data_IF_243765564870
#
_entry.id   IF_243765564870
#
_cell.length_a   1.000
_cell.length_b   1.000
_cell.length_c   1.000
_cell.angle_alpha   90.00
_cell.angle_beta   90.00
_cell.angle_gamma   90.00
#
_symmetry.space_group_name_H-M   'P 1'
#
loop_
_entity.id
_entity.type
_entity.pdbx_description
1 polymer ?
#
# COMPACT_ATOMS: atom_id res chain seq x y z
N UNK A 1 -9.35 8.16 11.92
CA UNK A 1 -9.28 8.18 10.38
C UNK A 1 -7.95 8.18 9.84
N UNK A 2 -8.18 7.35 8.51
CA UNK A 2 -6.77 7.25 7.76
C UNK A 2 -6.94 8.36 6.76
N UNK A 3 -5.10 8.94 6.89
CA UNK A 3 -4.84 10.00 6.07
C UNK A 3 -3.52 9.09 4.67
N UNK A 4 -4.21 9.67 3.57
CA UNK A 4 -2.87 9.89 2.96
C UNK A 4 -2.36 11.27 2.31
N UNK A 5 -0.95 11.64 2.12
CA UNK A 5 -0.95 12.91 2.05
C UNK A 5 0.33 12.37 0.58
N UNK A 6 0.42 13.72 0.10
CA UNK A 6 1.54 14.20 -0.81
C UNK A 6 1.53 15.51 -1.21
N UNK A 7 2.71 16.06 -0.72
CA UNK A 7 2.99 17.68 -0.70
C UNK A 7 2.27 17.94 0.46
N UNK A 8 1.18 19.05 -0.16
CA UNK A 8 -0.03 19.74 0.54
C UNK A 8 -1.40 19.12 0.15
N UNK A 9 -1.34 18.24 -0.41
CA UNK A 9 -2.68 17.39 -1.17
C UNK A 9 -2.76 16.36 0.34
N UNK A 10 -3.84 15.99 0.47
CA UNK A 10 -4.34 15.14 1.41
C UNK A 10 -5.81 14.25 0.75
N UNK A 11 -5.90 13.40 0.67
CA UNK A 11 -6.96 12.35 0.87
C UNK A 11 -7.20 11.47 2.31
N UNK A 12 -8.55 11.26 2.48
CA UNK A 12 -8.93 10.51 3.01
C UNK A 12 -10.23 9.47 3.17
N UNK A 13 -9.36 8.46 2.65
CA UNK A 13 -10.17 7.12 2.66
C UNK A 13 -10.60 6.72 4.13
N UNK A 14 -11.98 6.40 3.31
CA UNK A 14 -12.90 5.93 5.06
C UNK A 14 -12.84 4.87 5.59
N UNK A 15 -12.18 4.16 4.90
CA UNK A 15 -11.78 3.00 5.14
C UNK A 15 -10.44 2.10 4.45
N UNK A 16 -9.96 1.65 5.14
CA UNK A 16 -8.53 0.49 4.84
C UNK A 16 -9.69 -0.59 4.61
N UNK A 17 -10.02 -1.18 3.15
CA UNK A 17 -10.34 -2.55 2.98
C UNK A 17 -9.54 -3.60 2.96
N UNK A 18 -8.45 -3.65 2.26
CA UNK A 18 -7.62 -4.50 2.27
C UNK A 18 -6.19 -4.10 2.44
N UNK A 19 -4.81 -4.84 3.05
CA UNK A 19 -3.80 -4.34 2.68
C UNK A 19 -2.70 -5.63 2.34
N UNK A 20 -2.18 -5.42 1.44
CA UNK A 20 -1.61 -6.69 1.15
C UNK A 20 0.14 -6.66 1.14
N UNK A 21 0.84 -6.90 1.45
CA UNK A 21 2.67 -6.23 1.74
C UNK A 21 3.17 -7.54 1.45
N UNK A 22 4.72 -8.10 0.39
CA UNK A 22 5.54 -8.94 0.80
C UNK A 22 7.44 -8.10 0.46
N UNK A 23 7.96 -8.55 1.17
CA UNK A 23 8.90 -7.85 0.45
C UNK A 23 10.49 -9.74 0.54
N UNK A 24 11.21 -9.54 -0.14
CA UNK A 24 12.23 -10.23 -0.24
C UNK A 24 13.14 -10.33 0.76
N UNK A 25 13.68 -11.33 1.42
CA UNK A 25 14.31 -11.96 2.38
C UNK A 25 15.99 -11.19 2.66
N UNK A 26 16.19 -11.78 1.04
CA UNK A 26 17.66 -11.05 0.82
C UNK A 26 18.52 -12.31 1.58
N UNK A 27 18.13 -13.29 2.45
CA UNK A 27 18.83 -13.76 3.00
C UNK A 27 19.67 -14.69 2.10
N UNK A 28 20.85 -15.35 2.08
CA UNK A 28 21.61 -16.12 0.89
C UNK A 28 21.66 -18.07 2.38
N UNK A 29 20.98 -18.65 1.81
CA UNK A 29 21.29 -20.03 2.55
C UNK A 29 22.00 -20.91 1.42
N UNK A 30 23.06 -21.54 2.05
CA UNK A 30 23.92 -22.43 1.36
C UNK A 30 24.14 -23.50 2.02
N UNK A 31 23.55 -24.34 1.70
CA UNK A 31 23.03 -26.27 2.30
C UNK A 31 24.62 -26.43 1.71
N UNK A 32 25.46 -26.87 3.03
CA UNK A 32 26.84 -27.55 2.81
C UNK A 32 26.17 -29.07 2.91
N UNK A 33 26.59 -29.88 2.12
CA UNK A 33 26.79 -31.28 2.30
C UNK A 33 27.13 -32.05 3.01
N UNK A 34 26.56 -33.06 3.86
CA UNK A 34 27.30 -33.69 5.31
C UNK A 34 27.19 -32.80 6.67
N UNK A 35 26.12 -31.79 6.13
CA UNK A 35 26.42 -30.98 6.89
C UNK A 35 24.54 -30.71 7.71
N UNK A 36 24.24 -31.13 9.15
CA UNK A 36 22.56 -30.84 9.26
C UNK A 36 21.99 -29.30 9.17
N UNK A 37 23.32 -28.19 9.91
CA UNK A 37 22.97 -26.72 9.44
C UNK A 37 23.68 -26.01 8.40
N UNK A 38 22.55 -25.27 7.68
CA UNK A 38 22.73 -24.88 6.57
C UNK A 38 23.81 -23.40 7.21
N UNK A 39 24.76 -23.15 5.76
CA UNK A 39 25.87 -21.69 6.49
C UNK A 39 24.80 -20.56 6.38
N UNK A 40 24.10 -19.56 6.37
CA UNK A 40 23.64 -18.39 6.62
C UNK A 40 24.02 -16.88 6.47
N UNK A 41 23.92 -16.43 5.64
CA UNK A 41 24.45 -15.15 5.36
C UNK A 41 23.15 -14.26 4.99
N UNK A 42 23.20 -13.68 6.66
CA UNK A 42 22.19 -12.48 6.98
C UNK A 42 22.06 -11.09 5.91
N UNK A 43 20.88 -10.45 5.36
CA UNK A 43 21.13 -9.46 4.63
C UNK A 43 19.55 -8.76 5.27
N UNK A 44 19.73 -7.42 4.96
CA UNK A 44 18.42 -6.51 5.38
C UNK A 44 17.43 -7.24 4.25
N UNK A 45 15.93 -7.68 4.47
CA UNK A 45 15.32 -7.52 3.63
C UNK A 45 14.97 -6.31 2.81
N UNK A 46 14.59 -6.72 1.80
CA UNK A 46 13.73 -5.37 0.79
C UNK A 46 12.73 -4.84 1.59
N UNK A 47 12.37 -3.38 0.86
CA UNK A 47 11.31 -2.41 1.27
C UNK A 47 10.05 -3.30 0.89
N UNK A 48 8.71 -2.94 1.10
CA UNK A 48 7.82 -3.65 1.08
C UNK A 48 7.29 -3.31 -0.28
N UNK A 49 6.57 -4.17 -1.21
CA UNK A 49 5.66 -3.97 -2.42
C UNK A 49 4.38 -4.79 -1.83
N UNK A 50 3.23 -4.17 -2.48
CA UNK A 50 2.12 -4.75 -2.60
C UNK A 50 0.77 -3.75 -2.95
N UNK A 51 -0.45 -4.11 -2.59
CA UNK A 51 -1.45 -3.66 -2.69
C UNK A 51 -2.21 -2.69 -1.68
N UNK A 52 -2.53 -1.84 -2.01
CA UNK A 52 -3.41 -0.86 -1.06
C UNK A 52 -4.71 -0.26 -1.41
N UNK A 53 -5.97 -1.06 -0.48
CA UNK A 53 -7.08 -1.17 -1.01
C UNK A 53 -7.72 -0.04 -0.02
N UNK A 54 -8.39 0.99 -0.49
CA UNK A 54 -8.63 1.98 -0.02
C UNK A 54 -10.73 1.96 -0.58
N UNK A 55 -11.47 2.14 0.64
CA UNK A 55 -12.99 2.43 0.46
C UNK A 55 -13.23 4.10 0.64
N UNK A 56 -14.42 4.25 -0.12
CA UNK A 56 -14.89 5.62 -0.18
C UNK A 56 -16.40 5.30 0.18
N UNK A 57 -17.13 6.17 0.94
CA UNK A 57 -18.39 5.84 1.36
C UNK A 57 -18.86 7.09 2.03
N UNK A 58 -20.10 7.11 1.24
CA UNK A 58 -21.26 8.66 1.64
C UNK A 58 -21.16 9.27 0.59
N UNK A 59 -21.71 10.60 0.81
CA UNK A 59 -22.90 11.53 -0.18
C UNK A 59 -21.40 11.84 -1.28
N UNK A 60 -20.10 12.04 -1.29
CA UNK A 60 -19.09 12.31 -1.68
C UNK A 60 -18.33 10.99 -2.25
N UNK A 61 -18.50 10.11 -2.14
CA UNK A 61 -17.83 9.02 -2.69
C UNK A 61 -17.29 9.14 -3.62
N UNK A 62 -18.06 9.80 -4.92
CA UNK A 62 -17.29 9.49 -6.23
C UNK A 62 -16.43 10.52 -6.36
N UNK A 63 -17.03 11.74 -5.85
CA UNK A 63 -15.62 12.79 -6.31
C UNK A 63 -14.34 12.31 -5.16
N UNK A 64 -14.18 12.36 -4.46
CA UNK A 64 -13.25 11.44 -3.70
C UNK A 64 -12.27 10.42 -3.71
N UNK A 65 -12.64 9.38 -4.28
CA UNK A 65 -12.15 8.56 -5.21
C UNK A 65 -11.78 8.85 -6.10
N UNK A 66 -12.56 9.77 -7.18
CA UNK A 66 -11.54 10.39 -7.99
C UNK A 66 -10.45 11.31 -8.57
N UNK A 67 -10.41 11.70 -6.60
CA UNK A 67 -9.37 12.32 -6.33
C UNK A 67 -8.13 12.07 -5.79
N UNK A 68 -8.50 11.08 -5.45
CA UNK A 68 -7.75 9.41 -4.96
C UNK A 68 -6.80 9.10 -6.06
N UNK A 69 -7.87 8.80 -6.50
CA UNK A 69 -7.14 8.11 -8.15
C UNK A 69 -6.27 9.11 -8.82
N UNK A 70 -6.71 10.47 -9.61
CA UNK A 70 -6.00 11.38 -9.93
C UNK A 70 -4.68 12.07 -9.09
N UNK A 71 -4.53 12.29 -7.57
CA UNK A 71 -3.44 12.57 -6.70
C UNK A 71 -2.43 10.97 -6.70
N UNK A 72 -3.19 9.58 -6.70
CA UNK A 72 -2.20 8.94 -7.20
C UNK A 72 -1.22 9.30 -8.62
N UNK A 73 -2.26 9.22 -9.58
CA UNK A 73 -1.76 8.98 -10.96
C UNK A 73 -0.93 10.29 -11.26
N UNK A 74 -0.35 11.15 -10.16
CA UNK A 74 0.04 12.72 -10.77
C UNK A 74 2.11 12.06 -10.11
N UNK A 75 2.24 10.96 -9.57
CA UNK A 75 3.37 10.31 -8.97
C UNK A 75 3.86 11.42 -8.08
N UNK A 76 4.29 10.59 -7.27
CA UNK A 76 4.97 11.69 -6.24
C UNK A 76 5.18 10.42 -4.67
N UNK A 77 6.06 10.87 -3.93
CA UNK A 77 6.04 9.93 -2.64
C UNK A 77 4.50 10.49 -1.54
N UNK A 78 4.05 9.00 -1.59
CA UNK A 78 2.48 9.06 -0.21
C UNK A 78 3.42 8.81 0.89
N UNK A 79 2.64 9.51 1.90
CA UNK A 79 2.70 9.27 3.53
C UNK A 79 1.56 8.39 3.76
N UNK A 80 1.06 7.31 4.52
CA UNK A 80 0.11 6.94 5.05
C UNK A 80 -0.30 6.68 6.37
N UNK A 81 -0.92 7.11 7.19
CA UNK A 81 -1.38 7.33 8.51
C UNK A 81 -2.72 6.57 8.57
N UNK A 82 -2.17 5.36 9.61
CA UNK A 82 -3.60 4.66 10.05
C UNK A 82 -3.65 4.26 11.62
N UNK A 83 -3.93 5.39 12.35
CA UNK A 83 -4.01 4.82 13.64
C UNK A 83 -4.46 3.55 14.39
N UNK A 84 -5.79 3.15 13.57
CA UNK A 84 -6.97 1.83 14.15
C UNK A 84 -5.69 0.97 13.47
N UNK A 85 -4.34 0.94 12.77
CA UNK A 85 -3.48 0.13 11.85
C UNK A 85 -2.24 0.34 11.82
N UNK A 86 -1.84 0.83 12.88
CA UNK A 86 -0.49 1.59 12.51
C UNK A 86 0.57 0.45 12.21
N UNK A 87 0.36 -1.11 11.22
CA UNK A 87 1.77 -1.53 10.85
C UNK A 87 1.05 -1.01 9.27
N UNK A 88 0.63 -0.69 9.08
CA UNK A 88 0.63 -0.31 7.57
C UNK A 88 1.27 1.25 7.18
N UNK A 89 1.36 1.93 8.17
CA UNK A 89 1.88 3.16 8.51
C UNK A 89 3.18 2.90 7.41
N UNK A 90 4.07 3.76 6.10
CA UNK A 90 4.79 4.04 5.98
C UNK A 90 4.81 5.08 4.36
N UNK A 91 5.71 5.58 3.80
CA UNK A 91 6.20 6.15 2.61
C UNK A 91 6.38 5.26 1.32
N UNK A 92 5.67 5.80 0.55
CA UNK A 92 5.80 4.79 -0.57
C UNK A 92 5.64 5.70 -1.67
N UNK A 93 5.66 4.80 -3.16
CA UNK A 93 5.31 5.57 -4.49
C UNK A 93 3.85 4.52 -5.00
N UNK A 94 3.06 5.48 -5.53
CA UNK A 94 2.06 4.27 -6.46
C UNK A 94 2.85 3.62 -7.55
N UNK A 95 2.98 2.08 -7.74
CA UNK A 95 3.98 1.32 -8.68
C UNK A 95 2.92 0.05 -9.07
N UNK A 96 2.97 0.41 -10.45
CA UNK A 96 2.02 -0.31 -11.00
C UNK A 96 0.58 0.10 -11.83
N UNK A 97 -0.12 -1.05 -11.37
CA UNK A 97 -1.40 -0.45 -11.72
C UNK A 97 -2.52 0.19 -10.13
N UNK A 98 -3.54 1.24 -10.65
CA UNK A 98 -4.13 2.12 -10.04
C UNK A 98 -5.61 1.71 -10.66
N UNK A 99 -6.23 1.16 -9.87
CA UNK A 99 -8.19 0.92 -10.06
C UNK A 99 -8.98 1.63 -9.20
N UNK A 100 -9.70 2.08 -10.11
CA UNK A 100 -11.24 2.46 -9.09
C UNK A 100 -12.42 1.69 -9.72
N UNK A 101 -12.95 1.50 -9.23
CA UNK A 101 -14.60 0.50 -9.27
C UNK A 101 -15.64 0.86 -8.86
N UNK A 102 -16.59 0.82 -8.93
CA UNK A 102 -17.71 0.97 -8.17
C UNK A 102 -18.18 0.10 -7.58
N UNK A 103 -18.13 -0.46 -5.48
CA UNK A 103 -18.51 -1.17 -5.20
C UNK A 103 -20.06 -2.00 -5.78
N UNK A 104 -19.83 -3.32 -5.59
CA UNK A 104 -21.00 -4.37 -6.56
C UNK A 104 -22.04 -4.58 -6.11
N UNK A 105 -22.16 -4.87 -4.69
CA UNK A 105 -22.75 -5.13 -3.66
C UNK A 105 -24.13 -3.74 -3.45
N UNK A 106 -24.02 -2.50 -3.02
CA UNK A 106 -24.55 -1.70 -2.63
C UNK A 106 -24.44 -0.78 -3.64
N UNK A 107 -23.56 -0.74 -4.58
CA UNK A 107 -23.37 0.74 -5.60
C UNK A 107 -23.67 2.10 -4.82
N UNK A 108 -23.35 1.97 -3.82
CA UNK A 108 -22.78 3.31 -3.01
C UNK A 108 -21.39 3.92 -2.56
N UNK A 109 -20.86 2.97 -2.45
CA UNK A 109 -19.33 3.18 -2.33
C UNK A 109 -18.16 3.10 -3.31
N UNK A 110 -17.25 3.75 -3.45
CA UNK A 110 -16.54 3.33 -4.64
C UNK A 110 -14.81 2.77 -3.61
N UNK A 111 -14.12 1.67 -4.62
CA UNK A 111 -13.14 1.18 -4.41
C UNK A 111 -12.03 1.78 -5.04
N UNK A 112 -11.33 1.63 -4.72
CA UNK A 112 -9.37 2.47 -4.98
C UNK A 112 -8.16 1.03 -4.84
N UNK A 113 -7.88 0.54 -5.52
CA UNK A 113 -6.85 0.01 -5.28
C UNK A 113 -5.14 0.46 -5.98
N UNK A 114 -4.49 0.72 -4.99
CA UNK A 114 -2.73 0.90 -5.89
C UNK A 114 -2.17 -0.07 -5.35
N UNK A 115 -1.15 -0.42 -6.72
CA UNK A 115 -0.16 -1.15 -6.20
C UNK A 115 0.88 -0.21 -5.59
N UNK A 116 1.94 -0.64 -4.87
CA UNK A 116 3.02 0.25 -3.95
C UNK A 116 4.26 -0.34 -3.99
N UNK A 117 5.31 0.29 -3.84
CA UNK A 117 6.51 0.54 -3.43
C UNK A 117 6.84 1.48 -2.18
N UNK A 118 7.28 0.80 -1.05
CA UNK A 118 7.27 1.56 -0.06
C UNK A 118 8.69 2.52 -0.17
N UNK A 119 9.46 3.47 0.21
CA UNK A 119 10.75 4.27 0.00
C UNK A 119 11.13 4.18 0.93
N UNK A 120 12.64 4.48 1.29
CA UNK A 120 12.46 5.06 2.56
C UNK A 120 12.60 6.47 2.79
N UNK A 121 12.58 7.28 3.68
CA UNK A 121 12.02 8.32 4.39
C UNK A 121 13.02 9.50 4.00
#
# INVERSE_FOLDING_TARGET
>A
MNLITHGASTITPTEILGYTSERESRNIIHAILGRSNPDVTLRPAALRTGTLIMGFHGANSEADSASAEALHATGGVFTVLSPDRGTIEMSYVAAGRITRELEDETRDAWVLRVDFQEVAP
#
